data_IF_347255293353
#
_entry.id   IF_347255293353
#
_cell.length_a   1.000
_cell.length_b   1.000
_cell.length_c   1.000
_cell.angle_alpha   90.00
_cell.angle_beta   90.00
_cell.angle_gamma   90.00
#
_symmetry.space_group_name_H-M   'P 1'
#
loop_
_entity.id
_entity.type
_entity.pdbx_description
1 polymer ?
#
# COMPACT_ATOMS: atom_id res chain seq x y z
N UNK A 1 32.79 2.63 -33.44
CA UNK A 1 32.17 1.37 -33.47
C UNK A 1 31.31 0.52 -32.65
N UNK A 2 30.66 -0.85 -34.20
CA UNK A 2 28.92 -0.87 -33.04
C UNK A 2 29.83 -2.11 -32.88
N UNK A 3 29.30 -2.64 -31.63
CA UNK A 3 29.09 -3.53 -31.32
C UNK A 3 28.25 -5.03 -31.65
N UNK A 4 28.95 -5.90 -31.83
CA UNK A 4 27.99 -7.14 -32.06
C UNK A 4 27.06 -7.82 -31.47
N UNK A 5 25.61 -7.60 -31.22
CA UNK A 5 24.78 -8.58 -30.35
C UNK A 5 25.86 -9.63 -29.73
N UNK A 6 26.54 -10.66 -29.79
CA UNK A 6 27.49 -11.39 -29.69
C UNK A 6 28.34 -10.59 -28.34
N UNK A 7 28.72 -9.72 -28.75
CA UNK A 7 29.89 -9.09 -28.19
C UNK A 7 29.25 -8.10 -26.82
N UNK A 8 27.63 -7.54 -27.11
CA UNK A 8 26.80 -6.99 -26.31
C UNK A 8 26.68 -7.78 -25.42
N UNK A 9 26.14 -8.83 -25.62
CA UNK A 9 25.57 -10.11 -24.55
C UNK A 9 26.84 -10.45 -23.47
N UNK A 10 28.11 -10.77 -24.39
CA UNK A 10 28.99 -10.81 -23.26
C UNK A 10 29.06 -9.79 -22.48
N UNK A 11 29.62 -8.84 -22.55
CA UNK A 11 30.17 -7.77 -22.18
C UNK A 11 29.10 -7.49 -20.50
N UNK A 12 27.61 -7.46 -21.07
CA UNK A 12 26.78 -6.90 -20.29
C UNK A 12 26.05 -7.91 -19.12
N UNK A 13 26.71 -9.53 -19.57
CA UNK A 13 26.34 -10.89 -18.81
C UNK A 13 25.00 -10.88 -19.26
N UNK A 14 24.47 -11.08 -20.39
CA UNK A 14 22.93 -11.20 -20.78
C UNK A 14 22.63 -11.89 -21.57
N UNK A 15 22.10 -13.13 -21.64
CA UNK A 15 21.98 -13.81 -23.14
C UNK A 15 21.54 -13.26 -24.45
N UNK A 16 21.71 -13.78 -25.33
CA UNK A 16 21.59 -13.27 -26.73
C UNK A 16 20.15 -13.14 -27.02
N UNK A 17 19.41 -14.16 -26.27
CA UNK A 17 17.69 -14.37 -26.36
C UNK A 17 17.14 -13.09 -25.26
N UNK A 18 17.68 -12.64 -24.59
CA UNK A 18 17.58 -11.41 -23.49
C UNK A 18 17.70 -10.13 -24.82
N UNK A 19 18.76 -9.80 -25.32
CA UNK A 19 18.86 -9.02 -26.25
C UNK A 19 17.51 -8.70 -27.26
N UNK A 20 17.94 -9.89 -28.20
CA UNK A 20 16.45 -10.14 -29.12
C UNK A 20 15.30 -9.99 -28.28
N UNK A 21 15.10 -10.06 -26.91
CA UNK A 21 13.23 -9.82 -26.70
C UNK A 21 13.15 -8.46 -25.90
N UNK A 22 14.29 -7.61 -25.55
CA UNK A 22 14.52 -6.11 -25.49
C UNK A 22 14.02 -5.55 -26.72
N UNK A 23 14.36 -6.05 -27.72
CA UNK A 23 14.07 -5.39 -29.16
C UNK A 23 13.05 -5.54 -29.55
N UNK A 24 12.42 -6.69 -29.26
CA UNK A 24 10.95 -7.19 -29.55
C UNK A 24 9.65 -6.40 -28.79
N UNK A 25 10.18 -6.14 -27.86
CA UNK A 25 9.35 -5.03 -26.51
C UNK A 25 9.60 -3.45 -26.80
N UNK A 26 10.82 -3.39 -28.02
CA UNK A 26 10.92 -1.67 -27.92
C UNK A 26 11.69 -1.06 -26.93
N UNK A 27 12.08 -2.19 -26.02
CA UNK A 27 12.92 -1.89 -24.63
C UNK A 27 14.36 -1.49 -24.78
N UNK A 28 15.08 -1.60 -25.84
CA UNK A 28 16.42 -1.65 -26.53
C UNK A 28 16.36 -2.21 -27.92
N UNK A 29 17.12 -1.30 -28.83
CA UNK A 29 16.85 -1.63 -30.04
C UNK A 29 18.18 -1.14 -30.81
N UNK A 30 19.03 -2.22 -31.81
CA UNK A 30 20.30 -1.95 -32.16
C UNK A 30 20.18 -0.73 -33.15
N UNK A 31 20.92 0.29 -32.79
CA UNK A 31 21.12 0.94 -33.89
C UNK A 31 21.33 1.09 -35.40
N UNK A 32 21.61 0.05 -35.35
CA UNK A 32 21.53 -0.55 -37.19
C UNK A 32 21.89 -1.97 -37.46
N UNK A 33 21.55 -2.43 -38.38
CA UNK A 33 21.77 -3.58 -39.04
C UNK A 33 22.85 -3.56 -40.29
N UNK A 34 24.16 -4.54 -39.99
CA UNK A 34 25.29 -4.84 -40.93
C UNK A 34 24.66 -5.36 -42.13
N UNK A 35 25.37 -5.20 -43.41
CA UNK A 35 24.95 -5.92 -44.59
C UNK A 35 24.39 -7.32 -44.51
N UNK A 36 25.24 -8.23 -43.80
CA UNK A 36 24.81 -9.34 -43.55
C UNK A 36 23.99 -10.13 -42.38
N UNK A 37 23.37 -8.83 -41.92
CA UNK A 37 22.18 -9.08 -41.60
C UNK A 37 22.36 -9.10 -39.42
N UNK A 38 23.19 -8.80 -39.37
CA UNK A 38 23.32 -8.65 -37.48
C UNK A 38 23.76 -7.13 -37.12
N UNK A 39 22.74 -7.25 -35.93
CA UNK A 39 22.40 -6.41 -35.34
C UNK A 39 23.59 -5.91 -34.71
N UNK A 40 23.88 -4.30 -34.54
CA UNK A 40 24.86 -3.65 -34.44
C UNK A 40 24.05 -2.87 -33.18
N UNK A 41 25.01 -2.73 -32.11
CA UNK A 41 24.58 -1.32 -31.20
C UNK A 41 25.72 -0.71 -30.26
N UNK A 42 25.11 0.33 -30.38
CA UNK A 42 26.15 1.59 -30.16
C UNK A 42 26.45 1.79 -28.80
N UNK A 43 27.11 3.09 -28.52
CA UNK A 43 28.05 2.96 -27.33
C UNK A 43 26.86 3.81 -26.05
N UNK A 44 25.51 4.44 -26.87
CA UNK A 44 24.40 4.80 -26.64
C UNK A 44 23.66 3.68 -26.04
N UNK A 45 23.22 2.85 -26.83
CA UNK A 45 22.75 1.56 -26.71
C UNK A 45 23.07 0.97 -25.77
N UNK A 46 24.52 0.70 -25.59
CA UNK A 46 25.28 0.00 -24.26
C UNK A 46 25.09 0.88 -23.10
N UNK A 47 24.54 2.31 -23.01
CA UNK A 47 24.30 2.77 -21.61
C UNK A 47 22.76 2.50 -21.25
N UNK A 48 21.57 2.23 -22.66
CA UNK A 48 20.77 2.31 -22.43
C UNK A 48 20.30 0.79 -21.82
N UNK A 49 20.91 -0.24 -22.23
CA UNK A 49 21.25 -1.39 -21.85
C UNK A 49 21.38 -1.45 -20.15
N UNK A 50 22.75 -0.75 -20.00
CA UNK A 50 22.99 -0.79 -18.55
C UNK A 50 22.25 -0.28 -17.75
N UNK A 51 21.07 0.92 -17.79
CA UNK A 51 20.09 1.51 -17.05
C UNK A 51 19.15 0.28 -16.94
N UNK A 52 18.36 -0.26 -18.38
CA UNK A 52 17.55 -1.52 -18.19
C UNK A 52 18.03 -2.69 -17.24
N UNK A 53 18.98 -2.72 -16.92
CA UNK A 53 19.91 -3.90 -16.13
C UNK A 53 19.70 -3.45 -14.47
N UNK A 54 19.92 -1.99 -14.78
CA UNK A 54 20.45 -1.58 -13.52
C UNK A 54 18.47 -1.12 -12.63
N UNK A 55 17.48 -0.90 -13.46
CA UNK A 55 16.29 -0.92 -12.96
C UNK A 55 15.43 -2.50 -12.77
N UNK A 56 16.09 -3.66 -13.48
CA UNK A 56 15.23 -5.00 -13.65
C UNK A 56 15.86 -5.31 -12.22
N UNK A 57 17.50 -5.40 -11.92
CA UNK A 57 18.76 -5.48 -10.59
C UNK A 57 17.35 -4.87 -9.20
N UNK A 58 16.96 -3.68 -9.45
CA UNK A 58 16.01 -3.07 -8.55
C UNK A 58 14.32 -3.87 -8.14
N UNK A 59 14.29 -4.67 -9.35
CA UNK A 59 13.19 -5.50 -8.65
C UNK A 59 11.91 -5.14 -9.83
N UNK A 60 11.91 -3.97 -10.67
CA UNK A 60 11.00 -3.27 -11.35
C UNK A 60 10.92 -4.61 -12.72
N UNK A 61 9.57 -4.31 -13.79
CA UNK A 61 8.92 -5.23 -14.32
C UNK A 61 9.50 -4.42 -15.78
N UNK A 62 9.64 -5.00 -16.75
CA UNK A 62 10.28 -4.78 -17.68
C UNK A 62 9.34 -3.52 -18.53
N UNK A 63 8.06 -3.70 -18.29
CA UNK A 63 7.47 -2.63 -18.50
C UNK A 63 7.78 -1.23 -17.89
N UNK A 64 7.56 -1.39 -16.84
CA UNK A 64 7.92 -0.34 -15.63
C UNK A 64 9.15 0.49 -16.29
N UNK A 65 10.57 0.24 -16.37
CA UNK A 65 11.73 -0.09 -17.07
C UNK A 65 11.58 1.14 -18.14
N UNK A 66 10.74 0.18 -18.90
CA UNK A 66 10.40 1.03 -20.52
C UNK A 66 10.02 2.34 -20.59
N UNK A 67 8.98 2.46 -19.31
CA UNK A 67 8.22 4.11 -19.43
C UNK A 67 9.06 4.76 -18.65
N UNK A 68 10.12 4.56 -17.67
CA UNK A 68 11.18 4.83 -16.90
C UNK A 68 12.20 5.95 -17.86
N UNK A 69 13.03 5.03 -18.80
CA UNK A 69 13.56 5.39 -19.59
C UNK A 69 13.86 5.65 -20.45
N UNK A 70 12.47 5.95 -21.03
CA UNK A 70 11.15 6.87 -22.40
C UNK A 70 11.31 8.11 -21.91
N UNK A 71 10.76 8.09 -20.51
CA UNK A 71 10.23 9.65 -19.98
C UNK A 71 11.34 10.66 -20.09
N UNK A 72 11.21 11.73 -20.89
CA UNK A 72 12.19 12.88 -21.14
C UNK A 72 11.79 13.38 -19.74
N UNK A 73 11.24 13.55 -18.71
CA UNK A 73 11.14 14.23 -16.72
C UNK A 73 12.02 13.67 -16.31
N UNK A 74 12.74 12.11 -16.62
CA UNK A 74 13.28 11.10 -15.83
C UNK A 74 14.01 11.84 -15.46
N UNK A 75 14.40 11.98 -14.01
CA UNK A 75 15.86 12.53 -13.91
C UNK A 75 16.62 11.26 -13.55
N UNK A 76 17.91 10.61 -14.52
CA UNK A 76 18.82 9.83 -14.24
C UNK A 76 19.46 9.70 -13.06
N UNK A 77 20.10 10.71 -12.88
CA UNK A 77 20.44 11.23 -11.24
C UNK A 77 20.13 11.16 -10.36
N UNK A 78 19.17 11.34 -10.02
CA UNK A 78 18.32 11.36 -9.21
C UNK A 78 17.79 9.81 -8.55
N UNK A 79 17.56 8.71 -9.96
CA UNK A 79 17.22 7.29 -10.11
C UNK A 79 18.62 6.80 -9.40
N UNK A 80 19.60 7.05 -9.94
CA UNK A 80 20.79 6.47 -9.53
C UNK A 80 21.45 6.50 -7.98
N UNK A 81 21.03 7.79 -7.52
CA UNK A 81 21.05 8.23 -6.47
C UNK A 81 20.34 7.17 -5.28
N UNK A 82 19.14 7.21 -5.91
CA UNK A 82 18.40 6.12 -5.06
C UNK A 82 18.15 4.64 -4.77
N UNK A 83 19.41 4.33 -6.02
CA UNK A 83 19.75 3.22 -6.22
C UNK A 83 20.93 2.35 -5.18
N UNK A 84 21.78 4.09 -5.33
CA UNK A 84 23.07 4.00 -4.40
C UNK A 84 22.55 3.64 -2.98
N UNK A 85 21.71 4.75 -2.55
CA UNK A 85 20.78 4.11 -1.23
C UNK A 85 20.76 2.91 -0.80
N UNK A 86 20.15 2.22 -1.76
CA UNK A 86 19.18 0.84 -1.73
C UNK A 86 20.85 -0.11 -1.77
N UNK A 87 21.49 0.31 -2.35
CA UNK A 87 22.60 -0.65 -2.61
C UNK A 87 23.83 -0.58 -1.06
N UNK A 88 24.08 0.82 -0.47
CA UNK A 88 24.76 1.13 0.36
C UNK A 88 23.98 0.24 1.84
N UNK A 89 22.60 0.68 1.71
CA UNK A 89 21.89 -0.02 2.66
C UNK A 89 22.48 -1.84 2.88
N UNK A 90 21.81 -2.45 1.67
CA UNK A 90 22.18 -3.99 1.43
C UNK A 90 23.38 -4.22 1.72
N UNK A 91 24.65 -3.43 1.76
CA UNK A 91 26.00 -3.53 2.01
C UNK A 91 26.10 -3.66 3.28
N UNK A 92 25.85 -2.67 3.85
CA UNK A 92 25.80 -2.27 5.36
C UNK A 92 25.02 -3.96 5.68
N UNK A 93 23.32 -4.44 5.69
CA UNK A 93 23.62 -5.63 6.33
C UNK A 93 23.95 -6.80 5.78
N UNK A 94 25.08 -7.22 4.53
CA UNK A 94 26.02 -7.77 4.40
C UNK A 94 26.95 -7.61 5.47
N UNK A 95 27.71 -6.26 5.53
CA UNK A 95 28.56 -6.40 6.29
C UNK A 95 28.51 -7.03 7.68
N UNK A 96 26.83 -6.62 8.19
CA UNK A 96 26.81 -6.98 9.58
C UNK A 96 27.16 -8.86 9.68
N UNK A 97 26.07 -9.21 8.21
CA UNK A 97 26.28 -10.62 8.39
C UNK A 97 28.01 -11.47 8.01
N UNK A 98 28.79 -10.64 7.76
CA UNK A 98 30.04 -11.11 7.81
C UNK A 98 30.82 -10.77 8.66
N UNK A 99 30.51 -9.76 9.70
CA UNK A 99 30.82 -9.73 11.36
C UNK A 99 31.08 -10.97 11.99
N UNK A 100 29.39 -11.30 11.68
CA UNK A 100 28.84 -11.72 12.58
C UNK A 100 29.04 -13.79 12.28
N UNK A 101 29.69 -13.92 11.18
CA UNK A 101 30.30 -14.94 11.05
C UNK A 101 31.65 -15.24 11.03
N UNK A 102 32.55 -13.88 11.12
CA UNK A 102 33.79 -13.57 12.07
C UNK A 102 33.56 -14.30 13.93
N UNK A 103 32.80 -13.92 14.05
CA UNK A 103 32.34 -13.53 15.67
C UNK A 103 32.21 -15.20 15.87
N UNK A 104 30.92 -15.91 15.18
CA UNK A 104 30.77 -17.12 15.82
C UNK A 104 31.94 -18.30 15.17
N UNK A 105 32.98 -17.75 14.55
CA UNK A 105 33.98 -18.55 14.45
C UNK A 105 34.90 -18.39 14.95
N UNK A 106 35.23 -17.25 15.85
CA UNK A 106 36.08 -16.96 17.15
C UNK A 106 36.03 -17.31 18.52
N UNK A 107 34.21 -17.49 18.20
CA UNK A 107 33.52 -18.52 19.48
C UNK A 107 33.80 -19.94 19.60
N UNK A 108 33.88 -20.38 18.34
CA UNK A 108 33.92 -21.88 18.00
C UNK A 108 35.57 -22.19 18.04
N UNK A 109 36.25 -21.02 17.92
CA UNK A 109 37.81 -21.60 18.05
C UNK A 109 38.44 -21.21 19.53
N UNK A 110 37.61 -20.18 20.60
CA UNK A 110 38.23 -20.43 21.72
C UNK A 110 37.09 -20.82 22.95
N UNK A 111 35.99 -21.24 22.14
CA UNK A 111 35.27 -22.51 23.54
C UNK A 111 34.64 -21.82 23.95
N UNK A 112 34.47 -20.16 23.83
CA UNK A 112 33.52 -19.21 24.47
C UNK A 112 31.93 -18.62 24.18
N UNK A 113 31.12 -19.87 24.62
CA UNK A 113 29.08 -19.52 24.30
C UNK A 113 29.23 -17.86 23.97
N UNK A 114 29.02 -17.79 22.49
CA UNK A 114 28.27 -16.50 22.27
C UNK A 114 26.76 -16.52 22.87
N UNK A 115 25.93 -15.33 23.23
CA UNK A 115 24.61 -14.91 23.31
C UNK A 115 23.94 -15.25 22.94
N UNK A 116 22.98 -15.02 22.97
CA UNK A 116 21.62 -15.20 21.98
C UNK A 116 21.60 -13.64 21.12
N UNK A 117 22.23 -12.86 22.01
CA UNK A 117 21.84 -11.46 21.28
C UNK A 117 22.80 -11.05 20.22
N UNK A 118 23.59 -11.61 20.56
CA UNK A 118 25.33 -11.82 19.66
C UNK A 118 24.92 -12.80 18.23
N UNK A 119 24.60 -14.03 18.79
CA UNK A 119 24.16 -15.06 17.75
C UNK A 119 23.08 -14.54 16.21
N UNK A 120 22.09 -14.08 16.95
CA UNK A 120 21.14 -13.47 16.10
C UNK A 120 20.67 -11.94 15.93
N UNK A 121 21.32 -11.07 16.61
CA UNK A 121 21.96 -9.73 16.11
C UNK A 121 21.89 -8.87 15.36
N UNK A 122 22.45 -9.91 14.44
CA UNK A 122 23.17 -9.53 13.31
C UNK A 122 21.90 -9.98 11.84
N UNK A 123 21.52 -11.08 11.65
CA UNK A 123 20.23 -11.40 11.36
C UNK A 123 19.25 -10.33 11.67
N UNK A 124 19.49 -9.02 10.99
CA UNK A 124 18.47 -8.21 11.24
C UNK A 124 17.34 -8.63 9.95
N UNK A 125 16.37 -9.50 10.68
CA UNK A 125 15.21 -10.07 9.77
C UNK A 125 13.83 -8.68 9.45
N UNK A 126 14.26 -7.66 9.55
CA UNK A 126 13.94 -6.15 8.66
C UNK A 126 13.95 -6.72 7.13
N UNK A 127 12.82 -7.64 6.85
CA UNK A 127 11.99 -7.83 5.62
C UNK A 127 11.24 -6.54 5.49
N UNK A 128 11.97 -5.79 4.82
CA UNK A 128 10.85 -4.50 4.21
C UNK A 128 9.60 -5.13 3.32
N UNK A 129 8.34 -4.78 3.66
CA UNK A 129 7.54 -5.22 2.71
C UNK A 129 7.25 -4.15 1.90
N UNK A 130 7.03 -3.53 0.89
CA UNK A 130 6.51 -2.56 0.72
C UNK A 130 5.06 -2.43 -0.05
N UNK A 131 4.20 -2.07 0.31
CA UNK A 131 2.49 -1.78 -0.19
C UNK A 131 2.40 -1.08 -1.00
N UNK A 132 1.39 -0.97 -1.31
CA UNK A 132 0.98 -0.22 -2.32
C UNK A 132 1.27 1.47 -1.57
N UNK A 133 0.65 1.78 -0.53
CA UNK A 133 0.89 2.98 0.39
C UNK A 133 1.49 2.98 1.91
N UNK A 134 1.93 1.71 2.54
CA UNK A 134 2.78 1.54 3.09
C UNK A 134 3.81 0.51 3.32
N UNK A 135 4.70 0.84 3.86
CA UNK A 135 6.35 -0.01 4.05
C UNK A 135 6.09 -0.46 5.41
N UNK A 136 6.41 -2.66 5.21
CA UNK A 136 6.33 -2.90 6.44
C UNK A 136 7.60 -3.89 6.92
N UNK A 137 8.11 -2.92 8.22
CA UNK A 137 9.35 -3.40 8.44
C UNK A 137 9.21 -4.44 9.54
N UNK A 138 9.48 -6.01 9.29
CA UNK A 138 9.96 -6.86 10.51
C UNK A 138 11.02 -6.93 11.59
N UNK A 139 10.88 -6.59 13.14
CA UNK A 139 11.74 -6.47 13.75
C UNK A 139 11.76 -7.35 14.56
N UNK A 140 11.36 -8.71 14.67
CA UNK A 140 11.27 -9.61 15.13
C UNK A 140 10.29 -9.88 16.01
N UNK A 141 10.07 -9.12 16.79
CA UNK A 141 8.93 -8.99 18.06
C UNK A 141 8.06 -8.33 17.60
N UNK A 142 8.15 -7.14 17.19
CA UNK A 142 7.20 -5.64 16.93
C UNK A 142 7.30 -5.50 15.15
N UNK A 143 6.69 -5.09 14.79
CA UNK A 143 6.63 -4.33 13.39
C UNK A 143 6.85 -2.98 13.07
N UNK A 144 7.36 -2.31 12.56
CA UNK A 144 7.21 -1.20 12.25
C UNK A 144 6.64 -0.81 10.92
N UNK A 145 5.23 0.18 10.79
CA UNK A 145 4.40 0.54 9.74
C UNK A 145 4.92 2.18 9.55
N UNK A 146 5.44 1.89 8.13
CA UNK A 146 5.50 3.40 8.18
C UNK A 146 4.58 3.76 6.90
N UNK A 147 3.87 5.12 6.67
CA UNK A 147 2.45 4.79 5.82
C UNK A 147 3.91 6.26 4.76
N UNK A 148 3.28 5.88 3.76
CA UNK A 148 3.94 7.18 2.66
C UNK A 148 2.72 8.13 2.07
N UNK A 149 3.68 8.92 2.00
CA UNK A 149 2.47 9.67 1.02
C UNK A 149 2.13 9.38 -0.70
N UNK A 150 2.25 8.18 -1.09
CA UNK A 150 1.78 7.61 -1.91
C UNK A 150 0.15 7.49 -2.05
N UNK A 151 -0.32 7.82 -2.81
CA UNK A 151 -1.84 7.38 -2.99
C UNK A 151 -2.05 6.56 -4.41
N UNK A 152 -3.06 5.85 -4.13
CA UNK A 152 -3.69 5.00 -4.95
C UNK A 152 -4.92 5.27 -5.85
N UNK A 153 -5.07 4.67 -7.20
CA UNK A 153 -6.62 5.05 -7.55
C UNK A 153 -6.87 4.07 -8.73
N UNK A 154 -7.59 3.28 -8.97
CA UNK A 154 -8.02 2.67 -9.61
C UNK A 154 -7.12 1.10 -9.53
N UNK A 155 -6.63 1.02 -8.27
CA UNK A 155 -5.05 0.17 -8.03
C UNK A 155 -4.34 0.03 -8.88
N UNK A 156 -3.97 1.61 -9.15
CA UNK A 156 -2.61 2.18 -9.43
C UNK A 156 -1.83 3.30 -9.00
N UNK A 157 -0.59 2.89 -8.42
CA UNK A 157 -0.26 3.71 -7.36
C UNK A 157 0.26 4.89 -8.40
N UNK A 158 -0.08 6.33 -7.76
CA UNK A 158 0.31 7.48 -8.82
C UNK A 158 1.56 8.13 -8.33
N UNK A 159 2.12 8.73 -9.81
CA UNK A 159 3.80 9.39 -9.38
C UNK A 159 3.87 10.65 -8.67
N UNK A 160 2.61 11.35 -8.65
CA UNK A 160 2.49 12.44 -7.64
C UNK A 160 2.08 11.73 -6.32
N UNK A 161 2.98 12.28 -5.37
CA UNK A 161 2.52 12.19 -3.81
C UNK A 161 1.67 13.05 -2.74
N UNK A 162 1.00 12.84 -2.14
CA UNK A 162 0.03 13.53 -1.26
C UNK A 162 0.59 14.02 -0.52
N UNK A 163 1.13 15.28 -0.05
CA UNK A 163 2.22 16.13 1.12
C UNK A 163 1.07 15.57 2.32
N UNK A 164 2.18 15.02 3.28
CA UNK A 164 2.22 14.65 4.74
C UNK A 164 0.39 13.66 4.96
N UNK A 165 0.01 12.99 3.35
CA UNK A 165 -1.03 11.98 3.56
C UNK A 165 -0.63 10.87 4.79
N UNK A 166 0.91 10.69 4.66
CA UNK A 166 1.34 9.31 5.09
C UNK A 166 0.97 9.68 7.26
N UNK A 167 1.31 10.67 7.59
CA UNK A 167 1.85 10.85 8.99
C UNK A 167 0.00 11.36 9.10
N UNK A 168 -0.91 11.83 8.48
CA UNK A 168 -1.81 11.65 8.56
C UNK A 168 -2.89 10.65 8.84
N UNK A 169 -2.71 9.78 8.03
CA UNK A 169 -3.27 8.51 8.08
C UNK A 169 -3.10 7.36 9.63
N UNK A 170 -1.53 7.72 9.85
CA UNK A 170 -1.20 7.46 10.65
C UNK A 170 -1.19 8.22 12.03
N UNK A 171 -1.43 9.27 12.52
CA UNK A 171 -2.20 9.80 13.47
C UNK A 171 -3.72 9.61 13.70
N UNK A 172 -4.39 10.00 12.66
CA UNK A 172 -5.88 9.09 12.23
C UNK A 172 -6.00 7.88 12.68
N UNK A 173 -5.41 7.11 12.89
CA UNK A 173 -5.36 5.45 13.10
C UNK A 173 -5.24 5.23 14.95
N UNK A 174 -4.21 6.05 15.00
CA UNK A 174 -3.87 6.13 16.69
C UNK A 174 -4.94 6.76 17.71
N UNK A 175 -6.03 7.81 16.57
CA UNK A 175 -6.88 8.51 17.67
C UNK A 175 -7.92 7.81 17.48
N UNK A 176 -8.29 6.70 16.21
CA UNK A 176 -9.27 5.55 16.66
C UNK A 176 -8.92 4.68 17.23
N UNK A 177 -7.90 3.91 17.15
CA UNK A 177 -7.19 2.68 18.53
C UNK A 177 -7.85 3.21 19.61
N UNK A 178 -7.08 4.61 20.11
CA UNK A 178 -7.51 5.05 21.30
C UNK A 178 -8.97 5.53 21.79
N UNK A 179 -9.66 5.65 20.90
CA UNK A 179 -11.52 5.85 20.97
C UNK A 179 -11.82 4.40 20.90
N UNK A 180 -11.50 3.45 20.21
CA UNK A 180 -12.01 2.18 20.26
C UNK A 180 -11.55 1.40 21.03
N UNK A 181 -10.34 1.11 21.68
CA UNK A 181 -10.03 0.53 23.03
C UNK A 181 -10.73 -0.40 23.92
N UNK A 182 -11.74 0.15 24.24
CA UNK A 182 -13.00 0.07 25.05
C UNK A 182 -13.90 -1.01 24.12
N UNK A 183 -13.82 -1.29 22.72
CA UNK A 183 -14.40 -2.07 21.93
C UNK A 183 -13.56 -3.51 21.29
N UNK A 184 -12.24 -2.86 21.30
CA UNK A 184 -11.52 -3.75 20.93
C UNK A 184 -10.09 -3.40 20.95
N UNK A 185 -8.84 -4.81 21.20
CA UNK A 185 -7.95 -3.99 21.25
C UNK A 185 -6.95 -4.16 20.38
N UNK A 186 -5.98 -3.30 19.82
CA UNK A 186 -4.99 -2.99 18.27
C UNK A 186 -3.57 -3.27 18.71
N UNK A 187 -3.04 -3.97 17.79
CA UNK A 187 -1.52 -3.28 17.88
C UNK A 187 -1.01 -2.66 17.70
N UNK A 188 -1.07 -1.16 18.32
CA UNK A 188 -0.25 0.07 18.17
C UNK A 188 0.19 0.24 19.34
N UNK A 189 1.81 -0.13 19.51
CA UNK A 189 2.67 0.72 20.85
C UNK A 189 2.88 1.86 20.88
N UNK A 190 3.15 2.18 19.66
CA UNK A 190 3.10 4.00 19.40
C UNK A 190 3.33 4.72 17.96
N UNK A 191 2.68 5.53 17.66
CA UNK A 191 2.21 5.84 16.71
C UNK A 191 3.55 7.44 16.16
N UNK A 192 4.37 7.50 16.64
CA UNK A 192 5.53 7.87 16.70
C UNK A 192 6.69 7.76 17.61
N UNK A 193 7.31 6.56 17.47
CA UNK A 193 8.47 6.03 17.97
C UNK A 193 9.54 7.01 17.15
N UNK A 194 9.99 7.48 16.45
CA UNK A 194 10.30 7.94 16.05
C UNK A 194 10.83 9.26 15.79
N UNK A 195 10.62 10.59 16.90
CA UNK A 195 9.56 11.90 16.58
C UNK A 195 10.85 12.76 16.21
N UNK A 196 12.34 12.45 16.35
CA UNK A 196 13.34 13.27 15.95
C UNK A 196 13.65 13.05 14.91
N UNK A 197 13.09 11.89 14.15
CA UNK A 197 13.87 12.20 12.50
C UNK A 197 12.68 12.79 11.60
N UNK A 198 12.68 14.00 10.83
CA UNK A 198 11.90 14.25 9.67
C UNK A 198 11.56 13.39 8.56
N UNK A 199 11.68 12.13 8.56
CA UNK A 199 11.50 11.36 7.63
C UNK A 199 10.69 10.80 7.60
N UNK A 200 10.47 9.89 9.15
CA UNK A 200 9.37 8.94 10.08
C UNK A 200 8.11 9.74 10.88
N UNK A 201 8.73 10.88 11.35
CA UNK A 201 7.87 11.79 12.30
C UNK A 201 6.40 11.45 12.46
N UNK A 202 5.47 11.16 12.77
CA UNK A 202 4.21 11.49 12.91
C UNK A 202 3.43 10.10 11.91
N UNK A 203 4.29 9.57 11.31
CA UNK A 203 4.24 8.67 9.66
C UNK A 203 4.43 7.20 10.13
N UNK A 204 5.46 6.94 11.19
CA UNK A 204 5.62 5.47 11.76
C UNK A 204 4.94 5.28 13.45
N UNK A 205 4.35 3.92 12.33
CA UNK A 205 3.83 3.54 13.60
C UNK A 205 4.49 2.08 14.33
N UNK A 206 4.94 1.88 15.59
CA UNK A 206 5.02 0.61 15.79
C UNK A 206 3.96 -0.25 16.43
N UNK A 207 4.20 -1.26 16.05
CA UNK A 207 3.03 -2.48 16.18
C UNK A 207 3.39 -3.51 16.96
N UNK A 208 2.51 -4.32 17.66
CA UNK A 208 3.23 -5.72 17.99
C UNK A 208 2.89 -6.83 16.88
N UNK A 209 3.72 -7.47 16.52
CA UNK A 209 2.99 -8.33 15.52
C UNK A 209 2.67 -9.44 15.48
N UNK A 210 1.48 -9.31 14.75
CA UNK A 210 0.11 -10.56 14.84
C UNK A 210 0.05 -11.40 13.56
N UNK A 211 -0.61 -12.86 13.77
CA UNK A 211 -1.44 -13.29 12.67
C UNK A 211 -2.29 -12.62 12.48
N UNK A 212 -1.63 -12.16 11.38
CA UNK A 212 -2.78 -12.12 10.18
C UNK A 212 -3.84 -12.85 10.32
N UNK A 213 -5.03 -12.15 9.85
CA UNK A 213 -6.51 -13.07 9.62
C UNK A 213 -6.62 -12.34 8.00
N UNK A 214 -6.28 -13.69 6.80
CA UNK A 214 -6.64 -13.07 5.70
C UNK A 214 -8.22 -12.93 4.96
N UNK A 215 -9.07 -12.24 6.20
CA UNK A 215 -10.20 -11.46 5.66
C UNK A 215 -10.45 -10.28 5.73
N UNK A 216 -10.89 -9.50 4.59
CA UNK A 216 -10.65 -8.10 4.87
C UNK A 216 -12.41 -7.73 5.28
N UNK A 217 -12.46 -7.13 6.78
CA UNK A 217 -13.69 -6.89 7.25
C UNK A 217 -14.58 -5.62 7.00
N UNK A 218 -14.97 -5.62 5.74
CA UNK A 218 -15.98 -4.47 5.47
C UNK A 218 -17.43 -4.34 6.00
N UNK A 219 -17.64 -3.22 7.16
CA UNK A 219 -18.78 -2.99 7.27
C UNK A 219 -19.55 -1.62 6.58
N UNK A 220 -20.63 -2.02 6.18
CA UNK A 220 -21.46 -0.78 5.16
C UNK A 220 -23.08 -0.44 5.89
N UNK A 221 -22.92 0.65 6.11
CA UNK A 221 -24.19 1.63 6.74
C UNK A 221 -24.57 2.51 5.71
N UNK A 222 -24.36 2.74 4.01
CA UNK A 222 -24.80 2.94 3.01
C UNK A 222 -24.36 2.95 2.00
N UNK A 223 -25.32 2.62 1.19
CA UNK A 223 -25.74 2.07 0.15
C UNK A 223 -24.49 2.96 -1.51
N UNK A 224 -23.46 2.39 -1.60
CA UNK A 224 -22.32 3.04 -1.88
C UNK A 224 -21.07 1.97 -2.85
N UNK A 225 -20.71 2.40 -3.88
CA UNK A 225 -19.65 1.88 -4.71
C UNK A 225 -20.57 0.16 -5.42
N UNK A 226 -19.05 -0.68 -5.28
CA UNK A 226 -19.64 -1.95 -5.46
C UNK A 226 -21.04 -3.07 -4.77
N UNK A 227 -21.11 -2.25 -3.64
CA UNK A 227 -22.38 -2.21 -2.82
C UNK A 227 -23.94 -2.12 -3.81
N UNK A 228 -23.72 -0.90 -4.09
CA UNK A 228 -24.85 0.31 -5.51
C UNK A 228 -24.55 -0.74 -6.54
N UNK A 229 -24.09 -1.49 -6.93
CA UNK A 229 -23.07 -1.96 -8.56
C UNK A 229 -24.07 -2.99 -8.24
N UNK A 230 -23.91 -4.38 -6.76
CA UNK A 230 -24.49 -5.34 -6.99
C UNK A 230 -26.16 -4.83 -6.73
N UNK A 231 -26.57 -4.13 -5.21
CA UNK A 231 -27.52 -4.50 -5.62
C UNK A 231 -28.97 -3.61 -6.60
N UNK A 232 -28.42 -2.80 -7.70
CA UNK A 232 -29.05 -2.55 -8.84
C UNK A 232 -28.99 -3.75 -9.94
N UNK A 233 -28.30 -4.71 -10.11
CA UNK A 233 -28.27 -5.96 -10.50
C UNK A 233 -28.94 -7.15 -9.85
N UNK A 234 -29.17 -7.64 -8.45
CA UNK A 234 -29.41 -8.48 -7.89
C UNK A 234 -30.51 -8.26 -6.48
N UNK A 235 -30.49 -7.11 -5.86
CA UNK A 235 -30.78 -6.58 -5.10
C UNK A 235 -30.71 -6.58 -3.92
N UNK A 236 -29.17 -7.50 -3.83
CA UNK A 236 -28.20 -7.94 -2.47
C UNK A 236 -27.09 -6.83 -2.08
N UNK A 237 -26.69 -7.26 -0.81
CA UNK A 237 -25.68 -6.71 -1.01
C UNK A 237 -24.81 -7.36 -0.21
N UNK A 238 -22.95 -7.73 -0.55
CA UNK A 238 -22.64 -9.05 -0.37
C UNK A 238 -23.33 -10.42 -0.33
N UNK A 239 -24.31 -10.56 -1.27
CA UNK A 239 -25.01 -12.10 -1.59
C UNK A 239 -26.13 -11.66 -0.40
N UNK A 240 -26.48 -11.27 0.59
CA UNK A 240 -27.47 -10.72 1.47
C UNK A 240 -28.18 -10.30 0.74
N UNK A 241 -29.80 -10.82 1.05
CA UNK A 241 -30.69 -9.91 0.24
C UNK A 241 -31.09 -8.35 1.07
N UNK A 242 -31.18 -7.26 0.32
CA UNK A 242 -31.56 -5.95 0.54
C UNK A 242 -33.13 -5.60 0.34
N UNK A 243 -33.49 -4.50 1.71
CA UNK A 243 -34.75 -3.15 1.38
C UNK A 243 -34.52 -3.36 0.05
N UNK A 244 -36.06 -3.73 -0.79
CA UNK A 244 -36.33 -3.14 -1.91
C UNK A 244 -36.52 -1.27 -1.72
N UNK A 245 -36.08 -1.06 -3.28
CA UNK A 245 -36.27 0.07 -3.30
C UNK A 245 -35.26 1.24 -3.12
N UNK A 246 -33.86 1.42 -2.27
CA UNK A 246 -33.36 1.66 -2.04
C UNK A 246 -32.59 2.48 -3.34
N UNK A 247 -31.69 3.59 -3.11
CA UNK A 247 -31.46 4.83 -4.47
C UNK A 247 -29.74 4.65 -3.90
N UNK A 248 -29.12 5.23 -4.64
CA UNK A 248 -27.62 5.37 -4.21
C UNK A 248 -27.39 6.16 -2.99
N UNK A 249 -26.43 6.05 -2.24
CA UNK A 249 -25.81 6.73 -0.82
C UNK A 249 -26.92 6.56 0.31
N UNK A 250 -28.10 5.96 -0.34
CA UNK A 250 -29.65 5.18 1.12
C UNK A 250 -28.38 4.90 1.84
N UNK A 251 -28.94 5.27 3.33
CA UNK A 251 -28.52 4.87 4.61
C UNK A 251 -29.35 3.25 4.89
N UNK A 252 -28.61 2.49 5.20
CA UNK A 252 -29.03 0.95 5.43
C UNK A 252 -29.60 1.38 6.73
N UNK A 253 -30.93 0.00 7.02
CA UNK A 253 -31.53 0.13 8.28
C UNK A 253 -30.55 -0.41 9.72
N UNK A 254 -29.77 -1.16 9.21
CA UNK A 254 -28.68 -2.00 10.00
C UNK A 254 -27.33 -2.44 9.18
N UNK A 255 -25.73 -1.67 9.61
CA UNK A 255 -24.54 -2.23 8.79
C UNK A 255 -24.56 -3.69 8.00
N UNK A 256 -24.50 -3.63 7.43
CA UNK A 256 -24.01 -5.19 6.67
C UNK A 256 -22.45 -5.34 6.57
N UNK A 257 -22.45 -6.27 7.30
CA UNK A 257 -20.89 -7.35 6.87
C UNK A 257 -20.76 -7.82 5.79
N UNK A 258 -19.82 -7.03 4.81
CA UNK A 258 -19.70 -8.06 3.39
C UNK A 258 -17.63 -7.90 3.43
N UNK A 259 -17.58 -9.33 3.83
CA UNK A 259 -15.89 -9.26 3.68
C UNK A 259 -15.76 -9.74 2.10
N UNK A 260 -14.48 -9.30 2.18
CA UNK A 260 -13.37 -9.99 0.90
C UNK A 260 -12.44 -10.35 1.05
N UNK A 261 -11.99 -11.28 0.23
CA UNK A 261 -10.83 -11.96 0.66
C UNK A 261 -9.76 -11.06 0.34
N UNK A 262 -7.97 -10.94 1.03
CA UNK A 262 -6.98 -9.95 0.98
C UNK A 262 -5.98 -10.90 -0.16
N UNK A 263 -5.97 -10.61 -1.69
CA UNK A 263 -5.02 -10.77 -2.48
C UNK A 263 -3.81 -10.66 -2.31
N UNK A 264 -3.07 -11.30 -2.71
CA UNK A 264 -1.42 -10.69 -2.51
C UNK A 264 -0.95 -9.96 -3.90
N UNK A 265 -1.67 -10.21 -5.03
CA UNK A 265 -2.13 -9.96 -6.24
C UNK A 265 -3.14 -10.07 -6.94
N UNK A 266 -3.81 -8.67 -7.91
CA UNK A 266 -5.22 -8.51 -8.12
C UNK A 266 -6.36 -7.92 -7.51
N UNK A 267 -7.55 -8.06 -7.36
CA UNK A 267 -8.60 -7.60 -6.68
C UNK A 267 -8.72 -8.66 -5.70
N UNK A 268 -9.02 -7.81 -4.70
CA UNK A 268 -10.06 -8.65 -3.63
C UNK A 268 -11.35 -8.55 -4.16
N UNK A 269 -11.64 -10.41 -3.88
CA UNK A 269 -13.34 -10.62 -4.44
C UNK A 269 -13.88 -10.88 -2.80
N UNK A 270 -15.81 -10.63 -3.43
CA UNK A 270 -16.45 -10.90 -2.22
C UNK A 270 -16.12 -11.87 -1.59
N UNK A 271 -16.62 -12.21 -0.11
CA UNK A 271 -16.61 -13.95 0.17
C UNK A 271 -17.87 -13.60 0.75
N UNK A 272 -18.90 -14.62 0.63
CA UNK A 272 -19.94 -15.25 1.62
C UNK A 272 -19.62 -15.41 3.22
N UNK A 273 -20.25 -15.46 4.26
CA UNK A 273 -20.24 -15.58 5.64
C UNK A 273 -19.97 -16.95 5.54
N UNK A 274 -20.72 -17.72 5.11
CA UNK A 274 -20.34 -19.61 5.10
C UNK A 274 -18.89 -19.68 4.79
N UNK A 275 -17.61 -19.11 3.68
CA UNK A 275 -16.43 -19.21 3.03
C UNK A 275 -15.55 -18.55 4.65
N UNK A 276 -16.37 -17.26 5.06
CA UNK A 276 -15.18 -16.74 6.21
C UNK A 276 -15.27 -17.63 7.16
N UNK A 277 -16.68 -18.68 7.66
CA UNK A 277 -16.87 -19.49 8.62
C UNK A 277 -15.84 -20.47 8.02
N UNK A 278 -15.89 -21.05 7.24
CA UNK A 278 -14.98 -22.42 6.60
C UNK A 278 -13.16 -21.64 6.33
N UNK A 279 -13.01 -20.60 6.35
CA UNK A 279 -11.47 -20.53 6.57
C UNK A 279 -11.59 -20.08 7.61
N UNK A 280 -11.90 -20.04 9.17
CA UNK A 280 -11.56 -19.43 10.30
C UNK A 280 -12.39 -20.10 11.21
N UNK A 281 -13.09 -20.96 11.01
CA UNK A 281 -14.27 -21.36 12.00
C UNK A 281 -15.44 -20.24 12.80
N UNK A 282 -16.21 -21.02 13.20
CA UNK A 282 -17.48 -20.15 13.02
C UNK A 282 -17.56 -19.35 14.27
N UNK A 283 -16.88 -19.44 15.65
CA UNK A 283 -16.46 -18.79 16.32
C UNK A 283 -15.80 -17.12 16.35
N UNK A 284 -14.72 -17.67 15.72
CA UNK A 284 -13.61 -16.22 15.41
C UNK A 284 -14.27 -15.91 14.06
N UNK A 285 -15.53 -16.36 13.17
CA UNK A 285 -16.30 -15.48 12.02
C UNK A 285 -17.18 -14.71 12.39
N UNK A 286 -17.57 -15.43 13.44
CA UNK A 286 -19.31 -14.44 14.79
C UNK A 286 -18.40 -13.17 15.17
N UNK A 287 -17.40 -13.44 16.00
CA UNK A 287 -16.46 -12.91 16.48
C UNK A 287 -15.95 -11.66 15.98
N UNK A 288 -15.36 -11.49 14.01
CA UNK A 288 -15.32 -10.73 13.24
C UNK A 288 -16.28 -9.76 12.89
N UNK A 289 -17.31 -10.38 12.53
CA UNK A 289 -18.82 -9.82 12.39
C UNK A 289 -19.21 -9.00 13.13
N UNK A 290 -18.92 -9.17 14.92
CA UNK A 290 -19.40 -8.75 15.59
C UNK A 290 -18.46 -7.43 16.19
N UNK A 291 -17.32 -7.72 15.90
CA UNK A 291 -16.40 -6.52 16.38
C UNK A 291 -16.57 -5.23 15.24
N UNK A 292 -16.49 -5.81 13.71
CA UNK A 292 -16.42 -5.02 13.17
C UNK A 292 -17.66 -3.83 12.45
N UNK A 293 -18.48 -4.94 13.01
CA UNK A 293 -20.04 -4.03 13.09
C UNK A 293 -20.24 -2.83 14.37
N UNK A 294 -19.63 -3.41 15.11
CA UNK A 294 -19.47 -2.50 16.74
C UNK A 294 -18.67 -1.39 16.53
N UNK A 295 -17.51 -1.49 15.67
CA UNK A 295 -16.62 -0.84 15.75
C UNK A 295 -16.77 0.76 14.65
N UNK A 296 -17.86 -0.05 13.79
CA UNK A 296 -18.11 1.03 12.62
C UNK A 296 -19.08 1.73 13.10
N UNK A 297 -20.47 1.12 13.75
CA UNK A 297 -21.36 1.93 14.17
C UNK A 297 -21.18 2.91 15.60
N UNK A 298 -19.93 2.56 15.96
CA UNK A 298 -19.55 3.24 17.30
C UNK A 298 -18.83 4.87 16.69
N UNK A 299 -18.19 4.22 15.35
CA UNK A 299 -17.21 5.40 14.67
C UNK A 299 -18.31 6.58 14.07
N UNK A 300 -19.13 5.62 13.49
CA UNK A 300 -20.32 6.32 12.50
C UNK A 300 -20.97 7.36 13.25
N UNK A 301 -21.41 6.82 14.64
CA UNK A 301 -22.35 7.35 15.50
C UNK A 301 -21.26 9.02 15.88
N UNK A 302 -20.03 8.50 16.38
CA UNK A 302 -19.10 9.46 16.42
C UNK A 302 -18.59 11.21 15.15
N UNK A 303 -18.22 10.36 14.05
CA UNK A 303 -18.15 11.12 13.24
C UNK A 303 -19.47 12.00 12.50
N UNK A 304 -20.94 11.81 12.91
CA UNK A 304 -21.71 12.37 12.23
C UNK A 304 -21.97 13.23 13.31
N UNK A 305 -21.65 13.40 14.44
CA UNK A 305 -21.85 14.85 15.29
C UNK A 305 -20.57 15.66 14.96
N UNK A 306 -19.55 15.00 14.15
CA UNK A 306 -18.67 16.40 13.57
C UNK A 306 -18.55 16.84 12.25
N UNK A 307 -20.06 16.07 11.63
CA UNK A 307 -19.97 16.11 10.45
C UNK A 307 -20.04 15.63 9.43
N UNK A 308 -19.23 14.78 9.68
CA UNK A 308 -18.72 13.00 8.74
C UNK A 308 -20.03 12.44 8.65
N UNK A 309 -20.03 11.83 7.16
CA UNK A 309 -21.10 10.02 7.05
C UNK A 309 -19.96 8.98 7.09
N UNK A 310 -19.59 8.49 7.68
CA UNK A 310 -18.67 7.20 7.48
C UNK A 310 -19.85 6.15 6.63
N UNK A 311 -19.63 6.02 5.06
CA UNK A 311 -20.26 5.00 3.66
C UNK A 311 -19.73 3.73 4.09
N UNK A 312 -18.77 3.03 4.55
CA UNK A 312 -18.07 2.11 5.03
C UNK A 312 -16.91 2.07 5.01
N UNK A 313 -16.87 1.39 5.77
CA UNK A 313 -14.85 0.83 6.22
C UNK A 313 -14.52 -0.69 5.88
N UNK A 314 -13.33 -0.81 5.79
CA UNK A 314 -12.12 -1.88 6.42
C UNK A 314 -11.64 -1.80 7.11
N UNK A 315 -11.90 -3.06 8.04
CA UNK A 315 -11.10 -3.30 8.65
C UNK A 315 -10.30 -4.69 8.67
N UNK A 316 -8.71 -4.83 8.96
CA UNK A 316 -7.98 -5.99 9.36
C UNK A 316 -7.90 -6.37 10.54
N UNK A 317 -7.87 -7.65 10.64
CA UNK A 317 -7.62 -8.29 12.17
C UNK A 317 -6.63 -9.58 12.37
N UNK A 318 -5.84 -9.36 13.38
CA UNK A 318 -5.28 -11.11 13.32
C UNK A 318 -5.04 -11.07 15.23
N UNK A 319 -4.46 -12.40 15.16
CA UNK A 319 -4.14 -12.75 16.73
C UNK A 319 -2.85 -12.40 17.23
N UNK A 320 -2.76 -12.31 18.46
CA UNK A 320 -1.63 -12.05 19.61
C UNK A 320 -2.03 -13.31 20.64
N UNK A 321 -0.98 -14.12 20.68
CA UNK A 321 -0.95 -15.18 22.14
C UNK A 321 -2.81 -16.11 22.04
N UNK A 322 -3.25 -15.56 20.51
CA UNK A 322 -4.76 -16.36 20.76
C UNK A 322 -5.58 -15.61 20.62
N UNK A 323 -5.57 -14.18 21.09
CA UNK A 323 -6.86 -13.02 21.14
C UNK A 323 -7.13 -12.15 19.86
N UNK A 324 -8.08 -11.81 19.64
CA UNK A 324 -8.42 -11.08 18.52
C UNK A 324 -7.98 -9.85 18.78
N UNK A 325 -7.02 -8.84 17.77
CA UNK A 325 -6.68 -7.74 17.90
C UNK A 325 -7.16 -7.14 16.46
N UNK A 326 -7.28 -5.86 16.54
CA UNK A 326 -7.45 -5.08 15.22
C UNK A 326 -5.91 -4.51 14.78
N UNK A 327 -5.84 -4.59 13.64
CA UNK A 327 -4.56 -4.52 12.95
C UNK A 327 -4.29 -3.56 11.72
N UNK A 328 -3.67 -3.26 10.92
CA UNK A 328 -3.62 -2.13 10.05
C UNK A 328 -3.51 -0.95 10.13
N UNK A 329 -4.62 -0.18 9.37
CA UNK A 329 -5.06 1.32 9.34
C UNK A 329 -6.27 1.10 10.21
N UNK A 330 -6.88 1.78 11.37
CA UNK A 330 -8.39 1.90 11.46
C UNK A 330 -8.62 3.40 10.97
N UNK A 331 -10.14 3.52 10.05
CA UNK A 331 -10.91 4.41 9.96
C UNK A 331 -10.01 5.85 9.06
N UNK A 332 -9.79 5.33 8.43
CA UNK A 332 -8.98 6.09 7.46
C UNK A 332 -9.72 6.64 6.00
N UNK A 333 -9.26 7.64 5.78
CA UNK A 333 -9.96 7.78 4.19
C UNK A 333 -9.27 7.14 3.01
N UNK A 334 -8.41 6.57 3.46
CA UNK A 334 -7.91 5.63 2.45
C UNK A 334 -8.50 3.82 2.98
N UNK A 335 -8.88 3.98 3.94
CA UNK A 335 -9.87 2.59 4.39
C UNK A 335 -11.31 2.57 4.45
N UNK A 336 -11.87 4.16 4.37
CA UNK A 336 -13.16 4.38 3.95
C UNK A 336 -13.77 5.74 3.85
N UNK A 337 -14.89 5.71 3.56
CA UNK A 337 -15.67 6.76 2.80
C UNK A 337 -16.53 7.79 3.64
N UNK A 338 -16.03 8.93 3.35
CA UNK A 338 -16.03 9.87 4.30
C UNK A 338 -16.95 10.94 3.32
N UNK A 339 -18.01 11.34 3.74
CA UNK A 339 -19.05 12.31 3.35
C UNK A 339 -19.39 12.90 3.96
N UNK A 340 -19.12 15.02 3.47
CA UNK A 340 -19.42 15.81 4.38
C UNK A 340 -21.03 15.89 4.59
N UNK A 341 -21.59 15.90 6.08
CA UNK A 341 -23.01 15.31 5.86
C UNK A 341 -23.83 16.78 5.51
N UNK A 342 -23.26 17.70 5.22
CA UNK A 342 -23.99 19.13 5.09
C UNK A 342 -24.40 18.89 3.56
N UNK A 343 -23.88 18.10 2.81
CA UNK A 343 -23.68 17.96 1.62
C UNK A 343 -24.57 16.63 0.94
N UNK A 344 -24.43 16.00 1.38
CA UNK A 344 -24.95 14.60 1.43
C UNK A 344 -26.37 14.74 1.37
N UNK A 345 -27.01 13.36 0.40
CA UNK A 345 -28.07 13.71 -0.57
C UNK A 345 -28.20 12.28 -1.18
N UNK A 346 -29.53 11.12 -0.66
CA UNK A 346 -30.15 9.82 -1.30
C UNK A 346 -30.21 10.56 -2.90
N UNK A 347 -29.58 9.46 -4.04
CA UNK A 347 -30.34 9.32 -5.10
C UNK A 347 -29.10 9.64 -5.71
N UNK A 348 -27.88 10.12 -5.44
CA UNK A 348 -26.98 10.98 -6.74
C UNK A 348 -25.50 10.82 -5.83
N UNK A 349 -24.83 11.05 -6.90
CA UNK A 349 -23.01 10.63 -6.46
C UNK A 349 -22.98 11.34 -5.30
N UNK A 350 -22.32 11.32 -4.09
CA UNK A 350 -22.03 11.91 -3.09
C UNK A 350 -20.36 12.57 -3.33
N UNK A 351 -20.36 14.15 -2.59
CA UNK A 351 -18.91 14.61 -2.41
C UNK A 351 -18.23 14.09 -1.23
N UNK A 352 -16.92 14.04 -1.48
CA UNK A 352 -16.17 12.72 -0.24
C UNK A 352 -14.65 13.86 -0.13
N UNK A 353 -14.23 13.21 1.19
CA UNK A 353 -13.11 13.77 1.51
C UNK A 353 -11.96 12.60 1.56
N UNK A 354 -12.51 11.84 0.95
CA UNK A 354 -11.61 10.35 0.54
C UNK A 354 -11.18 10.23 -1.10
N UNK A 355 -10.84 9.49 -1.68
CA UNK A 355 -10.17 9.55 -2.92
C UNK A 355 -11.16 9.72 -4.01
N UNK A 356 -12.56 9.77 -3.69
CA UNK A 356 -13.18 10.32 -5.04
C UNK A 356 -13.03 11.69 -5.80
N UNK A 357 -12.76 12.61 -4.88
CA UNK A 357 -12.28 14.08 -5.60
C UNK A 357 -10.86 13.59 -6.76
N UNK A 358 -10.20 13.29 -6.34
CA UNK A 358 -8.93 12.60 -7.20
C UNK A 358 -9.63 11.19 -8.48
N UNK A 359 -10.54 10.44 -7.83
CA UNK A 359 -11.25 9.62 -8.68
C UNK A 359 -11.87 10.46 -10.38
N UNK A 360 -12.44 11.04 -9.71
CA UNK A 360 -13.34 12.38 -10.66
C UNK A 360 -12.46 13.20 -11.50
N UNK A 361 -11.66 14.20 -11.16
CA UNK A 361 -10.65 14.24 -12.04
C UNK A 361 -9.56 13.37 -12.97
N UNK A 362 -9.20 12.00 -12.50
CA UNK A 362 -8.73 10.87 -13.42
C UNK A 362 -9.62 10.75 -14.45
N UNK A 363 -11.07 10.41 -14.00
CA UNK A 363 -11.75 9.62 -15.20
C UNK A 363 -11.93 10.91 -15.79
N UNK A 364 -12.04 12.26 -15.60
CA UNK A 364 -12.38 13.21 -16.40
C UNK A 364 -10.87 14.04 -17.51
N UNK A 365 -9.63 13.62 -16.77
CA UNK A 365 -8.65 13.48 -17.53
C UNK A 365 -8.33 12.55 -18.92
N UNK A 366 -9.70 11.51 -18.92
CA UNK A 366 -9.27 10.85 -19.86
C UNK A 366 -8.16 9.14 -19.90
N UNK A 367 -7.87 9.14 -18.60
CA UNK A 367 -6.95 7.55 -18.61
C UNK A 367 -7.89 7.14 -18.20
N UNK A 368 -7.50 5.74 -19.31
CA UNK A 368 -7.96 4.05 -19.46
C UNK A 368 -8.26 2.98 -17.87
N UNK A 369 -7.34 4.38 -16.79
CA UNK A 369 -7.00 3.59 -15.68
C UNK A 369 -6.13 2.38 -15.44
N UNK A 370 -5.30 2.41 -16.48
CA UNK A 370 -3.95 1.42 -16.46
C UNK A 370 -2.58 2.07 -16.17
N UNK A 371 -1.74 1.41 -16.02
CA UNK A 371 -0.47 2.08 -15.45
C UNK A 371 0.17 2.09 -17.15
N UNK A 372 0.72 2.90 -17.11
CA UNK A 372 1.35 4.29 -15.94
C UNK A 372 0.07 5.10 -15.61
N UNK A 373 -0.27 5.44 -14.26
CA UNK A 373 -0.74 6.63 -13.66
C UNK A 373 -0.66 7.78 -14.07
N UNK A 374 -1.16 9.02 -14.45
CA UNK A 374 -0.67 10.49 -15.12
C UNK A 374 -0.70 10.76 -13.81
N UNK A 375 0.49 12.08 -13.96
CA UNK A 375 0.88 12.96 -13.01
C UNK A 375 -0.22 13.75 -12.53
N UNK A 376 -0.74 14.14 -10.93
CA UNK A 376 -1.33 15.33 -10.72
C UNK A 376 -0.70 16.82 -10.88
N UNK A 377 -1.44 17.74 -11.33
CA UNK A 377 -1.14 19.15 -11.30
C UNK A 377 -1.41 19.71 -9.90
N UNK A 378 -0.12 20.55 -9.36
CA UNK A 378 0.25 20.16 -7.96
C UNK A 378 -0.99 20.62 -7.04
N UNK A 379 -2.26 21.35 -7.73
CA UNK A 379 -3.64 22.28 -7.11
C UNK A 379 -4.31 21.28 -7.05
N UNK A 380 -4.25 19.94 -7.62
CA UNK A 380 -4.62 18.66 -7.62
C UNK A 380 -4.25 17.93 -6.09
N UNK A 381 -3.16 17.54 -6.27
CA UNK A 381 -2.35 17.24 -5.02
C UNK A 381 -2.88 18.02 -3.77
N UNK A 382 -2.61 19.03 -3.73
CA UNK A 382 -2.58 20.23 -2.08
C UNK A 382 -4.31 19.82 -2.29
N UNK A 383 -5.02 20.09 -3.10
CA UNK A 383 -6.56 20.11 -3.03
C UNK A 383 -7.12 18.91 -2.39
N UNK A 384 -6.35 17.65 -2.61
CA UNK A 384 -6.48 16.49 -1.87
C UNK A 384 -5.99 16.33 -0.90
N UNK A 385 -4.79 16.85 -0.17
CA UNK A 385 -4.35 16.84 1.09
C UNK A 385 -4.93 17.40 1.66
N UNK A 386 -5.80 18.90 1.11
CA UNK A 386 -6.46 19.21 2.11
C UNK A 386 -8.27 18.87 2.47
N UNK A 387 -8.82 18.20 1.53
CA UNK A 387 -9.63 17.29 1.95
C UNK A 387 -9.18 16.02 3.18
N UNK A 388 -7.82 15.81 2.66
CA UNK A 388 -7.74 14.82 3.89
C UNK A 388 -7.42 15.67 5.86
N UNK A 389 -6.74 16.59 5.53
CA UNK A 389 -6.11 17.34 6.69
C UNK A 389 -8.14 17.79 6.75
N UNK A 390 -8.67 18.46 6.31
CA UNK A 390 -10.05 18.83 7.01
C UNK A 390 -10.97 17.77 7.46
N UNK A 391 -10.69 16.43 7.12
CA UNK A 391 -11.37 15.31 7.64
C UNK A 391 -10.99 14.82 8.98
N UNK A 392 -9.72 15.22 8.87
CA UNK A 392 -8.60 14.66 10.10
C UNK A 392 -9.24 16.06 11.11
N UNK A 393 -8.67 16.88 10.69
CA UNK A 393 -9.64 18.19 12.25
C UNK A 393 -10.67 18.48 12.17
N UNK A 394 -11.69 18.06 11.55
CA UNK A 394 -13.39 17.73 12.16
C UNK A 394 -12.90 16.56 13.12
N UNK A 395 -12.80 15.39 12.91
CA UNK A 395 -12.56 14.17 13.23
C UNK A 395 -11.97 14.58 14.74
N UNK A 396 -10.61 14.82 14.87
CA UNK A 396 -9.34 14.93 15.79
C UNK A 396 -10.20 15.78 16.64
N UNK A 397 -10.66 17.23 16.18
CA UNK A 397 -10.51 18.48 16.85
C UNK A 397 -9.46 19.64 16.80
N UNK A 398 -8.16 19.10 16.18
CA UNK A 398 -7.37 20.03 16.17
C UNK A 398 -6.11 19.66 14.67
N UNK A 399 -5.29 20.38 14.52
CA UNK A 399 -4.53 20.14 13.27
C UNK A 399 -3.14 18.83 13.82
N UNK A 400 -2.81 18.84 12.28
CA UNK A 400 -1.83 17.65 12.59
C UNK A 400 -0.55 18.31 12.73
N UNK A 401 -0.12 17.62 14.11
CA UNK A 401 1.76 18.75 14.41
C UNK A 401 2.44 17.84 13.94
N UNK A 402 3.04 17.78 12.74
CA UNK A 402 3.95 16.81 12.14
C UNK A 402 4.89 17.32 11.33
#
# INVERSE_FOLDING_TARGET
>A
MGYTVKAVADVAGVSVRTLHHYDRIGLLRPAATSPAGYRLYSDADLERLQQVLFFRELGFSLQDVKAFVDSPTFDRTEALRAHRRLLVEQQGRLGRLVELVDRTIASIEKGEPMSNQERFGAFDYATMRRGKVRDVYDLGDTVLLVASDRLSAFDVVLPTPIPDKGALLTQLSAFWFGKTAHLIENHMLSADPYPDDPALRGRAMLCRKAERIDVECVARGYLAGSAWAEYRRTGTIGGQPAPAGLHEGAELPEPFFTPTTKAETGHDLPMSYAEVEALVGRELAARLREVTLNVYAWARAFARERGIVIADTKLEFGLVDGELIVIDELLTPDSSRFWPADQYRVGQSQASFDKQYLRDFLDASGWDKQPPAPELPPEVAARTAEKYREAYRRLVGADLEV
#
